data_IF_362940663777
#
_entry.id   IF_362940663777
#
_cell.length_a   1.000
_cell.length_b   1.000
_cell.length_c   1.000
_cell.angle_alpha   90.00
_cell.angle_beta   90.00
_cell.angle_gamma   90.00
#
_symmetry.space_group_name_H-M   'P 1'
#
loop_
_entity.id
_entity.type
_entity.pdbx_description
1 polymer ?
#
# COMPACT_ATOMS: atom_id res chain seq x y z
N UNK A 1 10.25 2.10 14.05
CA UNK A 1 11.08 0.98 12.85
C UNK A 1 11.02 1.52 11.47
N UNK A 2 10.37 1.69 10.97
CA UNK A 2 9.91 2.07 9.51
C UNK A 2 10.41 3.63 9.52
N UNK A 3 9.18 4.46 10.50
CA UNK A 3 10.01 5.69 11.35
C UNK A 3 11.20 6.64 11.09
N UNK A 4 12.02 5.56 11.65
CA UNK A 4 13.62 5.84 11.13
C UNK A 4 14.46 5.62 10.38
N UNK A 5 13.87 5.14 8.94
CA UNK A 5 14.35 5.02 7.85
C UNK A 5 14.13 6.14 7.40
N UNK A 6 15.60 6.52 6.81
CA UNK A 6 14.93 8.36 6.19
C UNK A 6 16.00 7.92 4.55
N UNK A 7 15.13 8.56 3.30
CA UNK A 7 15.36 8.65 2.35
C UNK A 7 14.37 7.73 1.13
N UNK A 8 14.34 7.97 0.12
CA UNK A 8 12.97 7.33 -1.01
C UNK A 8 13.18 5.62 -0.62
N UNK A 9 12.58 4.90 -0.53
CA UNK A 9 12.33 3.57 -0.58
C UNK A 9 10.82 2.63 -1.07
N UNK A 10 11.09 1.74 -1.68
CA UNK A 10 10.02 0.77 -1.63
C UNK A 10 10.84 -0.69 -1.58
N UNK A 11 10.61 -1.58 -0.74
CA UNK A 11 10.92 -3.20 -0.66
C UNK A 11 10.16 -4.31 0.10
N UNK A 12 10.65 -5.79 -0.06
CA UNK A 12 9.76 -6.65 0.12
C UNK A 12 10.53 -7.61 0.87
N UNK A 13 10.40 -7.62 1.90
CA UNK A 13 11.00 -8.99 2.76
C UNK A 13 10.52 -10.06 3.07
N UNK A 14 11.01 -10.89 3.08
CA UNK A 14 10.25 -12.47 3.09
C UNK A 14 11.13 -12.93 4.36
N UNK A 15 10.58 -13.44 5.31
CA UNK A 15 11.31 -13.83 6.49
C UNK A 15 10.62 -16.26 6.47
N UNK A 16 11.76 -16.33 5.77
CA UNK A 16 11.27 -17.89 6.07
C UNK A 16 10.91 -18.41 6.92
N UNK A 17 10.85 -17.83 8.77
CA UNK A 17 11.51 -18.70 9.68
C UNK A 17 9.87 -18.50 10.29
N UNK A 18 9.10 -17.61 9.96
CA UNK A 18 7.80 -17.16 10.26
C UNK A 18 6.74 -17.58 9.09
N UNK A 19 7.12 -17.72 7.96
CA UNK A 19 7.01 -17.43 6.55
C UNK A 19 6.00 -16.15 6.44
N UNK A 20 6.91 -15.26 6.83
CA UNK A 20 6.10 -13.90 6.76
C UNK A 20 6.09 -12.66 5.99
N UNK A 21 5.80 -12.27 4.79
CA UNK A 21 6.24 -11.00 4.39
C UNK A 21 6.01 -10.00 4.34
N UNK A 22 6.28 -8.78 4.67
CA UNK A 22 6.87 -7.79 5.27
C UNK A 22 7.35 -6.97 4.21
N UNK A 23 5.97 -5.89 3.50
CA UNK A 23 6.48 -4.80 2.02
C UNK A 23 6.07 -3.38 2.77
N UNK A 24 7.05 -2.26 2.45
CA UNK A 24 7.30 -1.06 3.19
C UNK A 24 7.20 -0.34 1.81
N UNK A 25 6.56 1.24 1.78
CA UNK A 25 6.69 2.22 0.76
C UNK A 25 7.52 3.48 1.43
N UNK A 26 8.33 4.09 0.98
CA UNK A 26 8.15 5.68 1.63
C UNK A 26 6.92 6.48 2.28
N UNK A 27 6.69 7.72 2.63
CA UNK A 27 6.38 8.30 2.79
C UNK A 27 5.76 9.53 1.69
N UNK A 28 6.69 9.75 1.18
CA UNK A 28 5.88 10.25 -0.23
C UNK A 28 6.11 9.17 -1.36
N UNK A 29 5.90 8.24 -1.42
CA UNK A 29 5.98 7.17 -2.27
C UNK A 29 6.58 7.75 -3.49
N UNK A 30 8.09 7.91 -3.01
CA UNK A 30 8.73 8.43 -4.31
C UNK A 30 9.34 7.15 -5.14
N UNK A 31 9.55 6.23 -4.60
CA UNK A 31 9.62 5.12 -5.08
C UNK A 31 8.32 4.31 -5.94
N UNK A 32 7.70 3.80 -6.91
CA UNK A 32 6.74 3.02 -7.46
C UNK A 32 6.89 1.77 -6.65
N UNK A 33 5.70 1.37 -6.38
CA UNK A 33 5.10 0.02 -5.74
C UNK A 33 3.78 0.05 -5.90
N UNK A 34 3.55 -1.19 -6.36
CA UNK A 34 2.36 -1.49 -7.10
C UNK A 34 1.29 -2.78 -5.97
N UNK A 35 0.49 -2.93 -5.66
CA UNK A 35 -0.16 -4.26 -5.56
C UNK A 35 -1.19 -4.40 -6.60
N UNK A 36 -1.31 -5.95 -6.61
CA UNK A 36 -2.69 -6.41 -7.35
C UNK A 36 -3.12 -7.96 -6.87
N UNK A 37 -3.94 -8.24 -7.35
CA UNK A 37 -4.67 -9.53 -7.29
C UNK A 37 -4.66 -10.43 -8.39
N UNK A 38 -4.02 -11.21 -8.56
CA UNK A 38 -3.88 -12.53 -9.63
C UNK A 38 -5.34 -13.14 -9.48
N UNK A 39 -5.28 -14.11 -11.09
CA UNK A 39 -7.00 -14.74 -11.21
C UNK A 39 -6.98 -15.78 -10.23
N UNK A 40 -5.35 -16.03 -9.32
CA UNK A 40 -6.12 -17.71 -8.05
C UNK A 40 -5.88 -16.78 -7.19
N UNK A 41 -5.93 -15.30 -7.01
CA UNK A 41 -6.67 -15.09 -5.55
C UNK A 41 -5.02 -14.56 -4.72
N UNK A 42 -3.44 -14.85 -5.25
CA UNK A 42 -2.69 -14.24 -4.39
C UNK A 42 -2.68 -12.71 -4.89
N UNK A 43 -1.53 -12.19 -3.91
CA UNK A 43 -1.19 -10.61 -3.88
C UNK A 43 0.34 -10.84 -4.48
N UNK A 44 0.15 -10.00 -5.45
CA UNK A 44 1.60 -9.35 -6.09
C UNK A 44 1.87 -8.43 -6.32
N UNK A 45 2.86 -7.68 -6.42
CA UNK A 45 3.83 -7.00 -5.62
C UNK A 45 4.66 -6.12 -6.81
N UNK A 46 4.97 -5.24 -7.48
CA UNK A 46 5.66 -5.00 -8.65
C UNK A 46 6.24 -3.43 -8.75
N UNK A 47 7.58 -2.93 -8.78
CA UNK A 47 7.49 -1.21 -9.14
C UNK A 47 7.45 -1.15 -10.66
N UNK A 48 6.74 -1.98 -11.40
CA UNK A 48 6.07 -1.84 -12.53
C UNK A 48 4.36 -2.34 -12.87
N UNK A 49 4.52 -1.28 -13.36
CA UNK A 49 2.67 -1.23 -13.38
C UNK A 49 2.19 -2.78 -14.39
N UNK A 50 3.22 -2.16 -15.64
CA UNK A 50 2.62 -3.32 -16.58
C UNK A 50 2.96 -4.94 -16.09
N UNK A 51 3.68 -4.99 -15.74
CA UNK A 51 4.13 -6.50 -15.33
C UNK A 51 2.65 -6.93 -14.36
N UNK A 52 2.22 -5.84 -13.51
CA UNK A 52 1.40 -6.89 -12.86
C UNK A 52 -0.09 -5.96 -13.43
N UNK A 53 -0.68 -5.57 -14.38
CA UNK A 53 -1.65 -5.36 -15.14
C UNK A 53 -1.71 -6.72 -16.24
N UNK A 54 -0.09 -7.55 -16.60
CA UNK A 54 -0.74 -8.59 -17.38
C UNK A 54 -1.09 -9.73 -16.30
N UNK A 55 -0.43 -9.67 -15.04
CA UNK A 55 -0.83 -10.48 -13.81
C UNK A 55 -2.40 -10.63 -13.28
N UNK A 56 -2.84 -9.11 -13.67
CA UNK A 56 -3.73 -9.31 -12.56
C UNK A 56 -4.76 -8.37 -12.97
N UNK A 57 -4.88 -7.76 -14.75
CA UNK A 57 -5.84 -7.08 -15.45
C UNK A 57 -6.03 -6.01 -14.72
N UNK A 58 -6.99 -5.29 -14.29
CA UNK A 58 -7.81 -4.13 -13.70
C UNK A 58 -7.67 -4.07 -12.17
N UNK A 59 -7.61 -5.11 -11.84
CA UNK A 59 -7.06 -5.74 -9.94
C UNK A 59 -5.75 -5.68 -9.79
N UNK A 60 -5.35 -4.23 -10.12
CA UNK A 60 -4.02 -3.29 -9.31
C UNK A 60 -4.36 -2.37 -8.59
N UNK A 61 -3.51 -1.98 -7.80
CA UNK A 61 -3.76 -0.30 -6.92
C UNK A 61 -2.33 -0.26 -7.08
N UNK A 62 -2.22 1.43 -6.60
CA UNK A 62 -0.90 2.20 -6.34
C UNK A 62 -0.61 1.33 -4.91
N UNK A 63 0.09 1.11 -4.38
CA UNK A 63 0.57 0.80 -3.22
C UNK A 63 0.88 2.20 -2.25
N UNK A 64 -0.03 2.08 -0.94
CA UNK A 64 -0.22 3.70 -0.42
C UNK A 64 1.60 4.15 0.44
N UNK A 65 1.32 5.40 -0.10
CA UNK A 65 2.76 6.13 0.51
C UNK A 65 2.75 6.14 2.24
N UNK A 66 3.95 5.96 3.02
CA UNK A 66 3.96 5.72 4.14
C UNK A 66 3.50 4.92 4.71
N UNK A 67 2.58 3.46 4.13
CA UNK A 67 2.47 2.26 4.87
C UNK A 67 3.32 0.86 4.58
N UNK A 68 3.01 -0.08 5.27
CA UNK A 68 3.54 -1.46 5.35
C UNK A 68 2.35 -2.07 5.21
N UNK A 69 2.67 -3.72 4.52
CA UNK A 69 1.46 -5.07 4.41
C UNK A 69 2.53 -5.88 5.11
N UNK A 70 2.10 -6.34 6.15
CA UNK A 70 2.45 -8.09 6.82
C UNK A 70 1.44 -8.75 6.44
N UNK A 71 2.07 -10.32 6.08
CA UNK A 71 0.82 -11.33 6.11
C UNK A 71 0.09 -11.19 8.04
N UNK A 72 0.98 -11.02 8.56
CA UNK A 72 0.52 -11.37 9.92
C UNK A 72 -0.62 -9.80 10.38
N UNK A 73 -0.35 -8.83 9.91
CA UNK A 73 -1.38 -7.53 10.53
C UNK A 73 -2.09 -6.75 9.32
N UNK A 74 -1.97 -7.27 8.14
CA UNK A 74 -2.35 -6.60 7.06
C UNK A 74 -1.77 -5.61 6.72
N UNK A 75 -2.62 -4.52 6.09
CA UNK A 75 -2.02 -3.36 5.38
C UNK A 75 -2.22 -1.80 6.54
N UNK A 76 -1.30 -1.15 6.66
CA UNK A 76 -1.03 -0.23 7.92
C UNK A 76 -0.27 0.85 7.55
N UNK A 77 -0.67 2.35 8.06
CA UNK A 77 0.09 3.12 8.11
C UNK A 77 1.11 3.30 9.50
N UNK A 78 2.53 3.45 9.13
CA UNK A 78 3.17 3.52 9.96
C UNK A 78 3.58 5.15 10.52
N UNK A 79 3.18 6.10 9.31
CA UNK A 79 3.09 7.33 9.69
C UNK A 79 1.97 8.18 10.66
N UNK A 80 0.48 7.58 10.60
CA UNK A 80 -0.35 7.26 11.14
C UNK A 80 -1.26 6.51 11.82
N UNK A 81 -0.40 5.37 12.84
CA UNK A 81 -0.58 4.01 13.62
C UNK A 81 -2.22 3.73 14.16
N UNK A 82 -2.97 4.88 14.57
CA UNK A 82 -4.10 4.55 14.97
C UNK A 82 -5.52 5.11 13.56
N UNK A 83 -4.66 5.90 12.34
CA UNK A 83 -5.85 6.02 11.29
C UNK A 83 -6.21 5.07 10.32
N UNK A 84 -7.03 4.37 9.98
CA UNK A 84 -7.46 3.66 9.45
C UNK A 84 -6.97 3.94 7.88
N UNK A 85 -6.85 2.79 7.07
CA UNK A 85 -6.20 2.74 6.07
C UNK A 85 -7.48 2.34 5.12
N UNK A 86 -8.62 2.85 4.37
CA UNK A 86 -9.21 2.56 3.26
C UNK A 86 -8.73 2.35 1.89
N UNK A 87 -9.48 1.86 1.05
CA UNK A 87 -9.88 1.39 -0.22
C UNK A 87 -10.96 2.24 -0.94
N UNK A 88 -11.05 3.37 -1.82
CA UNK A 88 -11.52 3.59 -2.76
C UNK A 88 -11.38 3.31 -4.45
N UNK A 89 -12.92 2.47 -5.05
CA UNK A 89 -12.51 1.99 -6.10
C UNK A 89 -12.78 3.46 -7.14
N UNK A 90 -11.36 3.17 -8.13
CA UNK A 90 -11.19 4.42 -9.66
C UNK A 90 -12.29 4.93 -9.69
N UNK A 91 -12.19 5.42 -10.68
CA UNK A 91 -13.27 5.59 -11.85
C UNK A 91 -13.19 4.39 -12.58
N UNK A 92 -13.81 3.53 -13.82
CA UNK A 92 -13.79 2.45 -15.15
C UNK A 92 -12.47 2.73 -15.74
N UNK A 93 -11.86 3.98 -16.33
CA UNK A 93 -10.80 4.43 -16.96
C UNK A 93 -9.60 4.71 -16.47
N UNK A 94 -9.63 4.60 -15.00
CA UNK A 94 -7.83 4.53 -14.70
C UNK A 94 -7.12 3.06 -14.49
N UNK A 95 -5.80 3.36 -14.91
CA UNK A 95 -5.49 2.25 -14.80
C UNK A 95 -5.48 0.93 -13.31
N UNK A 96 -5.44 2.01 -12.39
CA UNK A 96 -4.96 1.73 -10.66
C UNK A 96 -6.94 1.68 -10.81
N UNK A 97 -7.49 0.20 -10.22
CA UNK A 97 -8.50 0.61 -10.21
C UNK A 97 -8.98 0.13 -8.75
N UNK A 98 -7.99 0.34 -7.81
CA UNK A 98 -8.40 1.51 -6.09
C UNK A 98 -7.24 2.69 -5.71
N UNK A 99 -7.84 3.80 -4.87
CA UNK A 99 -6.84 4.11 -4.35
C UNK A 99 -6.46 4.39 -2.77
N UNK A 100 -6.23 4.13 -2.19
CA UNK A 100 -6.26 3.94 -0.81
C UNK A 100 -5.74 5.50 -0.27
N UNK A 101 -6.69 5.41 1.26
CA UNK A 101 -6.54 7.05 1.79
C UNK A 101 -6.54 6.51 3.09
N UNK A 102 -5.75 7.45 4.12
CA UNK A 102 -5.65 7.05 5.47
C UNK A 102 -6.73 8.47 5.78
N UNK A 103 -7.70 7.67 6.44
CA UNK A 103 -8.80 8.45 7.40
C UNK A 103 -7.74 9.21 8.58
N UNK A 104 -7.95 10.53 8.29
CA UNK A 104 -7.60 11.14 9.21
C UNK A 104 -8.84 11.64 10.25
N UNK A 105 -8.76 11.66 11.59
CA UNK A 105 -9.89 11.86 12.69
C UNK A 105 -10.09 13.41 12.21
N UNK A 106 -11.86 13.54 11.97
CA UNK A 106 -11.91 15.07 11.76
C UNK A 106 -11.03 15.76 13.12
N UNK A 107 -10.64 16.60 13.12
CA UNK A 107 -10.49 17.83 14.10
C UNK A 107 -11.51 18.80 13.02
N UNK A 108 -12.83 18.86 14.43
CA UNK A 108 -13.79 19.71 14.35
C UNK A 108 -13.04 21.00 14.53
N UNK A 109 -12.85 21.97 14.08
CA UNK A 109 -12.63 23.29 14.00
C UNK A 109 -13.41 23.49 15.56
N UNK A 110 -13.51 23.71 16.54
CA UNK A 110 -13.54 24.15 17.83
C UNK A 110 -13.46 26.20 17.66
N UNK A 111 -14.27 26.90 16.49
CA UNK A 111 -14.72 28.12 16.79
C UNK A 111 -14.66 28.85 17.99
N UNK A 112 -13.57 29.20 18.78
CA UNK A 112 -13.95 30.40 19.54
C UNK A 112 -14.59 31.05 19.25
#
# INVERSE_FOLDING_TARGET
MLSHLVGNFAFIIFDRSTSTVFIASDPDGKIPLFLGITADGCLAFSNDAEILRDACGKSLASFPPGCFFSTNTGLRSYEHPKNKVTAEMAAEEEICGATFKIERPNLQATAE
#
